data_IF_520251514931
#
_entry.id   IF_520251514931
#
_cell.length_a   1.000
_cell.length_b   1.000
_cell.length_c   1.000
_cell.angle_alpha   90.00
_cell.angle_beta   90.00
_cell.angle_gamma   90.00
#
_symmetry.space_group_name_H-M   'P 1'
#
loop_
_entity.id
_entity.type
_entity.pdbx_description
1 polymer ?
#
# COMPACT_ATOMS: atom_id res chain seq x y z
N UNK A 1 -29.61 -20.13 4.15
CA UNK A 1 -28.42 -19.02 4.87
C UNK A 1 -26.84 -19.05 4.01
N UNK A 2 -27.21 -18.01 3.30
CA UNK A 2 -25.61 -17.82 2.42
C UNK A 2 -24.23 -17.71 3.19
N UNK A 3 -24.06 -19.21 3.48
CA UNK A 3 -22.25 -19.17 4.02
C UNK A 3 -21.31 -18.21 3.64
N UNK A 4 -20.71 -17.22 4.48
CA UNK A 4 -19.95 -15.98 3.72
C UNK A 4 -18.83 -15.90 2.86
N UNK A 5 -18.88 -17.17 2.58
CA UNK A 5 -17.97 -17.03 0.97
C UNK A 5 -19.00 -16.66 -0.44
N UNK A 6 -20.28 -15.39 0.16
CA UNK A 6 -20.60 -15.11 -1.23
C UNK A 6 -18.95 -13.99 -2.02
N UNK A 7 -18.78 -15.05 -2.90
CA UNK A 7 -17.25 -15.02 -3.58
C UNK A 7 -17.09 -13.16 -3.85
N UNK A 8 -15.86 -13.00 -2.82
CA UNK A 8 -15.86 -11.64 -2.85
C UNK A 8 -15.65 -11.68 -4.52
N UNK A 9 -15.98 -10.50 -5.47
CA UNK A 9 -16.09 -10.27 -6.97
C UNK A 9 -14.75 -10.33 -7.45
N UNK A 10 -14.10 -9.54 -6.52
CA UNK A 10 -12.34 -9.16 -7.35
C UNK A 10 -11.13 -9.99 -6.58
N UNK A 11 -11.66 -11.59 -6.47
CA UNK A 11 -10.87 -12.18 -5.50
C UNK A 11 -9.47 -13.13 -6.22
N UNK A 12 -9.82 -13.12 -7.62
CA UNK A 12 -8.51 -12.86 -8.51
C UNK A 12 -7.26 -11.83 -8.29
N UNK A 13 -7.93 -10.61 -8.57
CA UNK A 13 -7.01 -9.46 -7.94
C UNK A 13 -6.55 -9.00 -6.70
N UNK A 14 -7.41 -9.52 -5.99
CA UNK A 14 -7.11 -9.68 -4.24
C UNK A 14 -5.78 -10.97 -4.37
N UNK A 15 -5.66 -12.11 -4.75
CA UNK A 15 -4.64 -13.10 -4.67
C UNK A 15 -3.86 -12.65 -5.54
N UNK A 16 -3.82 -11.90 -6.80
CA UNK A 16 -2.45 -11.61 -7.16
C UNK A 16 -1.61 -10.26 -6.72
N UNK A 17 -2.37 -9.42 -5.57
CA UNK A 17 -1.71 -8.43 -5.31
C UNK A 17 -0.80 -9.04 -4.18
N UNK A 18 -1.34 -9.98 -2.96
CA UNK A 18 -0.70 -10.91 -2.38
C UNK A 18 0.53 -11.49 -2.40
N UNK A 19 0.34 -12.12 -3.91
CA UNK A 19 1.36 -13.06 -4.62
C UNK A 19 2.44 -12.09 -5.15
N UNK A 20 2.05 -10.23 -5.81
CA UNK A 20 2.76 -9.82 -5.91
C UNK A 20 3.60 -8.97 -4.78
N UNK A 21 3.34 -8.93 -3.86
CA UNK A 21 3.65 -8.72 -2.01
C UNK A 21 4.63 -9.66 -1.48
N UNK A 22 4.75 -10.93 -1.60
CA UNK A 22 5.12 -11.73 -1.42
C UNK A 22 6.54 -12.19 -2.67
N UNK A 23 6.39 -11.81 -3.63
CA UNK A 23 7.19 -12.00 -4.70
C UNK A 23 8.50 -10.81 -4.59
N UNK A 24 8.27 -9.86 -4.44
CA UNK A 24 9.30 -8.32 -3.97
C UNK A 24 9.97 -8.50 -2.75
N UNK A 25 8.88 -8.72 -1.71
CA UNK A 25 9.12 -8.50 -0.42
C UNK A 25 10.11 -9.89 0.48
N UNK A 26 9.88 -10.60 -0.40
CA UNK A 26 9.90 -12.46 0.18
C UNK A 26 8.91 -12.49 1.67
N UNK A 27 9.76 -13.18 2.21
CA UNK A 27 8.96 -13.64 3.60
C UNK A 27 9.54 -12.28 4.93
N UNK A 28 9.80 -11.12 4.65
CA UNK A 28 9.91 -10.36 5.41
C UNK A 28 8.91 -9.47 5.44
N UNK A 29 8.04 -9.85 4.85
CA UNK A 29 6.99 -8.65 4.52
C UNK A 29 5.43 -9.70 4.89
N UNK A 30 4.86 -9.32 6.30
CA UNK A 30 3.55 -9.85 7.06
C UNK A 30 2.70 -8.99 6.78
N UNK A 31 1.28 -10.11 6.88
CA UNK A 31 0.12 -9.69 6.59
C UNK A 31 -1.06 -9.81 7.92
N UNK A 32 -0.80 -8.35 8.41
CA UNK A 32 -1.58 -8.23 9.25
C UNK A 32 -3.13 -8.22 9.91
N UNK A 33 -3.52 -7.40 8.87
CA UNK A 33 -4.96 -7.53 8.67
C UNK A 33 -5.11 -7.32 6.95
N UNK A 34 -6.52 -8.14 6.82
CA UNK A 34 -7.44 -8.42 5.50
C UNK A 34 -8.74 -7.47 5.70
N UNK A 35 -9.19 -7.13 4.88
CA UNK A 35 -10.57 -6.71 4.98
C UNK A 35 -11.01 -6.86 3.30
N UNK A 36 -12.17 -7.12 2.99
CA UNK A 36 -12.79 -7.05 1.98
C UNK A 36 -14.63 -7.42 2.09
N UNK A 37 -15.14 -6.30 1.26
CA UNK A 37 -17.03 -6.44 1.05
C UNK A 37 -16.68 -6.31 -0.78
N UNK A 38 -18.45 -6.87 -0.50
CA UNK A 38 -19.33 -6.42 -1.68
C UNK A 38 -20.05 -5.13 -1.79
N UNK A 39 -19.96 -4.23 -1.07
CA UNK A 39 -21.18 -3.53 -0.94
C UNK A 39 -20.32 -2.21 -1.29
N UNK A 40 -19.65 -1.94 -2.11
CA UNK A 40 -18.74 -1.12 -2.91
C UNK A 40 -19.89 -0.96 -4.42
N UNK A 41 -21.03 -0.51 -4.01
CA UNK A 41 -21.59 -0.45 -5.53
C UNK A 41 -21.89 -2.02 -6.36
N UNK A 42 -21.38 -3.34 -5.49
CA UNK A 42 -21.09 -4.00 -6.71
C UNK A 42 -19.28 -4.55 -7.33
N UNK A 43 -18.91 -3.39 -7.17
CA UNK A 43 -17.72 -3.40 -7.48
C UNK A 43 -16.53 -3.85 -6.90
N UNK A 44 -16.66 -4.40 -5.62
CA UNK A 44 -15.77 -5.00 -4.28
C UNK A 44 -14.67 -3.75 -3.70
N UNK A 45 -14.66 -4.21 -2.72
CA UNK A 45 -13.60 -3.32 -2.05
C UNK A 45 -12.18 -4.46 -1.11
N UNK A 46 -11.34 -4.27 -1.78
CA UNK A 46 -10.33 -4.80 -0.42
C UNK A 46 -9.02 -3.69 -0.09
N UNK A 47 -8.51 -4.76 1.45
CA UNK A 47 -7.23 -3.44 1.85
C UNK A 47 -6.47 -4.66 2.48
N UNK A 48 -5.40 -4.52 1.98
CA UNK A 48 -4.05 -4.97 3.38
C UNK A 48 -3.30 -3.90 3.81
N UNK A 49 -2.92 -4.53 4.97
CA UNK A 49 -2.48 -4.17 5.98
C UNK A 49 -1.27 -4.90 6.17
N UNK A 50 0.15 -4.70 5.44
CA UNK A 50 1.53 -5.02 5.58
C UNK A 50 2.30 -4.20 7.07
N UNK A 51 2.81 -5.04 7.55
CA UNK A 51 4.31 -4.89 8.06
C UNK A 51 5.86 -5.46 7.75
N UNK A 52 6.11 -4.44 7.37
CA UNK A 52 7.89 -4.77 6.58
C UNK A 52 8.68 -3.77 7.49
N UNK A 53 9.30 -4.20 7.94
CA UNK A 53 11.18 -3.31 8.67
C UNK A 53 9.79 -2.72 9.72
N UNK A 54 10.29 -1.16 9.77
CA UNK A 54 9.62 -0.69 10.48
C UNK A 54 8.34 0.58 9.73
N UNK A 55 7.85 -0.18 8.51
CA UNK A 55 7.14 0.26 7.99
C UNK A 55 5.66 -0.20 7.95
N UNK A 56 4.52 0.47 8.17
CA UNK A 56 3.70 -0.22 7.56
C UNK A 56 2.63 0.02 6.45
N UNK A 57 2.22 -0.91 5.01
CA UNK A 57 1.94 -0.69 4.31
C UNK A 57 0.44 -0.82 3.91
N UNK A 58 -0.44 0.16 3.26
CA UNK A 58 -1.54 -0.32 3.38
C UNK A 58 -1.96 0.20 1.80
N UNK A 59 -2.52 -1.04 1.14
CA UNK A 59 -2.91 -1.04 0.00
C UNK A 59 -4.07 -1.37 0.01
N UNK A 60 -4.56 -0.11 -0.55
CA UNK A 60 -6.41 -0.16 -1.10
C UNK A 60 -6.86 -0.30 -1.99
N UNK A 61 -8.01 -1.26 -2.19
CA UNK A 61 -8.75 -1.27 -3.73
C UNK A 61 -10.34 -0.30 -3.35
N UNK A 62 -10.56 0.24 -4.61
CA UNK A 62 -12.30 0.88 -4.07
C UNK A 62 -11.91 1.35 -5.53
N UNK A 63 -13.53 1.07 -6.20
CA UNK A 63 -13.79 1.84 -7.52
C UNK A 63 -12.99 1.22 -8.53
N UNK A 64 -12.14 0.00 -9.04
CA UNK A 64 -11.49 0.10 -9.98
C UNK A 64 -10.09 0.46 -9.86
N UNK A 65 -9.58 1.56 -8.96
CA UNK A 65 -8.77 1.99 -8.34
C UNK A 65 -8.06 1.30 -7.44
N UNK A 66 -6.72 1.32 -7.06
CA UNK A 66 -5.94 1.08 -5.77
C UNK A 66 -4.94 2.32 -5.19
N UNK A 67 -4.67 2.75 -4.05
CA UNK A 67 -4.11 3.52 -3.64
C UNK A 67 -2.85 2.73 -3.19
N UNK A 68 -1.85 2.88 -2.66
CA UNK A 68 -0.41 2.63 -1.59
C UNK A 68 -0.29 3.92 -1.01
N UNK A 69 -0.67 3.46 1.00
CA UNK A 69 -0.48 4.05 1.70
C UNK A 69 1.03 3.76 2.61
N UNK A 70 1.99 4.44 2.72
CA UNK A 70 3.19 4.36 3.65
C UNK A 70 3.14 4.74 4.89
N UNK A 71 3.15 3.95 5.81
CA UNK A 71 3.28 4.98 7.62
C UNK A 71 4.69 4.58 8.23
N UNK A 72 4.96 5.43 8.38
CA UNK A 72 6.34 5.57 9.65
C UNK A 72 6.00 6.34 10.99
N UNK A 73 6.07 5.63 11.98
CA UNK A 73 5.14 6.45 13.31
C UNK A 73 4.24 7.26 12.78
N UNK A 74 4.66 8.22 13.45
CA UNK A 74 3.26 9.74 12.58
C UNK A 74 2.95 9.89 11.93
N UNK A 75 3.99 9.62 10.63
CA UNK A 75 3.99 10.18 9.36
C UNK A 75 3.73 9.30 7.89
N UNK A 76 3.42 9.72 7.51
CA UNK A 76 2.64 8.76 5.91
C UNK A 76 3.38 9.56 4.83
N UNK A 77 3.10 8.38 4.10
CA UNK A 77 3.86 8.76 2.88
C UNK A 77 2.95 8.43 1.25
N UNK A 78 2.42 8.97 0.67
CA UNK A 78 1.42 8.82 0.08
C UNK A 78 1.93 8.27 -1.84
N UNK A 79 2.04 6.90 -2.32
CA UNK A 79 2.95 6.55 -3.26
C UNK A 79 2.36 7.37 -4.53
N UNK A 80 1.46 7.31 -4.83
CA UNK A 80 0.98 8.03 -6.23
C UNK A 80 1.28 9.32 -6.06
N UNK A 81 1.29 9.86 -5.06
CA UNK A 81 1.69 11.43 -4.54
C UNK A 81 3.16 11.39 -5.39
N UNK A 82 3.76 11.05 -4.91
CA UNK A 82 5.57 10.87 -5.40
C UNK A 82 5.38 9.97 -7.38
N UNK A 83 4.83 8.98 -7.64
CA UNK A 83 4.86 8.40 -8.85
C UNK A 83 3.90 8.95 -9.49
N UNK A 84 3.51 9.91 -10.10
CA UNK A 84 2.48 10.36 -11.21
C UNK A 84 2.30 9.79 -12.35
N UNK A 85 3.70 9.62 -12.60
CA UNK A 85 3.53 8.77 -13.95
C UNK A 85 2.80 7.18 -13.83
N UNK A 86 2.61 6.64 -12.81
CA UNK A 86 2.43 5.43 -12.68
C UNK A 86 0.77 5.29 -12.48
N UNK A 87 -0.11 4.43 -13.17
CA UNK A 87 -1.37 3.73 -13.30
C UNK A 87 -1.74 3.44 -12.22
N UNK A 88 -2.88 3.82 -11.22
CA UNK A 88 -3.39 3.11 -10.13
C UNK A 88 -4.50 2.50 -10.10
N UNK A 89 -4.79 2.13 -11.78
CA UNK A 89 -6.30 1.02 -12.01
C UNK A 89 -5.79 -0.43 -11.65
N UNK A 90 -6.95 -0.55 -10.99
CA UNK A 90 -6.64 -2.18 -11.14
C UNK A 90 -6.70 -3.70 -12.22
N UNK A 91 -5.44 -3.28 -12.95
CA UNK A 91 -4.80 -4.47 -14.26
C UNK A 91 -3.53 -4.89 -13.36
N UNK A 92 -3.57 -5.99 -13.24
CA UNK A 92 -2.07 -7.03 -12.83
C UNK A 92 -0.17 -6.16 -13.39
N UNK A 93 -0.75 -5.67 -14.33
CA UNK A 93 0.35 -5.31 -14.72
C UNK A 93 0.92 -3.67 -13.84
N UNK A 94 -0.81 -2.91 -13.43
CA UNK A 94 -0.41 -1.82 -12.50
C UNK A 94 0.18 -1.79 -11.00
N UNK A 95 -0.47 -3.12 -10.45
CA UNK A 95 -0.12 -3.55 -9.59
C UNK A 95 0.75 -4.04 -9.27
N UNK A 96 1.65 -5.01 -10.17
CA UNK A 96 2.87 -5.61 -10.10
C UNK A 96 4.13 -4.57 -9.95
N UNK A 97 3.75 -3.31 -11.07
CA UNK A 97 5.03 -2.38 -11.36
C UNK A 97 4.51 -1.53 -9.82
N UNK A 98 3.44 -1.15 -9.73
CA UNK A 98 3.48 -0.20 -8.32
C UNK A 98 4.28 -0.89 -7.01
N UNK A 99 3.94 -2.11 -6.57
CA UNK A 99 4.99 -3.11 -5.83
C UNK A 99 5.97 -3.33 -5.59
N UNK A 100 6.51 -3.02 -6.97
CA UNK A 100 8.41 -3.33 -7.38
C UNK A 100 8.71 -2.29 -7.44
N UNK A 101 8.17 -0.82 -7.46
CA UNK A 101 9.15 0.34 -7.57
C UNK A 101 8.55 0.91 -6.16
N UNK A 102 7.61 0.61 -5.23
CA UNK A 102 7.47 0.47 -3.87
C UNK A 102 9.01 -0.28 -3.12
N UNK A 103 8.56 -1.20 -3.22
CA UNK A 103 9.91 -2.45 -3.00
C UNK A 103 11.21 -1.19 -3.11
N UNK A 104 11.85 -0.52 -4.00
CA UNK A 104 12.68 -0.24 -4.67
C UNK A 104 12.59 1.33 -3.82
N UNK A 105 11.61 1.84 -3.64
CA UNK A 105 11.43 2.93 -2.69
C UNK A 105 11.90 2.71 -1.61
N UNK A 106 11.72 1.55 -0.94
CA UNK A 106 11.63 1.55 0.36
C UNK A 106 13.40 1.12 0.68
N UNK A 107 13.97 0.26 -0.24
CA UNK A 107 15.04 -0.37 -0.08
C UNK A 107 16.34 0.75 -0.44
N UNK A 108 15.96 2.08 -1.29
CA UNK A 108 16.96 3.29 -1.38
C UNK A 108 16.77 4.23 -0.35
N UNK A 109 15.44 4.32 -0.05
CA UNK A 109 15.17 5.40 1.05
C UNK A 109 14.39 6.32 0.15
N UNK A 110 13.94 6.13 -0.77
CA UNK A 110 13.67 7.68 -1.85
C UNK A 110 11.88 7.74 -1.68
N UNK A 111 11.41 7.32 -0.66
CA UNK A 111 9.77 7.43 0.04
C UNK A 111 9.89 8.89 0.67
N UNK A 112 9.31 10.41 0.34
CA UNK A 112 9.03 11.32 0.94
C UNK A 112 7.69 11.28 1.99
N UNK A 113 7.97 11.82 3.41
CA UNK A 113 7.11 11.09 4.13
C UNK A 113 6.63 12.25 4.89
N UNK A 114 5.89 12.81 5.20
CA UNK A 114 4.58 13.77 5.88
C UNK A 114 4.54 13.90 7.04
N UNK A 115 4.26 14.71 8.20
CA UNK A 115 3.06 14.64 9.00
C UNK A 115 2.12 16.07 8.61
N UNK A 116 0.51 15.52 9.27
CA UNK A 116 -0.25 16.48 9.21
C UNK A 116 -0.48 16.84 10.81
N UNK A 117 0.01 18.13 11.24
CA UNK A 117 -0.06 18.68 12.58
C UNK A 117 -1.47 18.71 12.69
N UNK A 118 -2.19 18.68 14.19
CA UNK A 118 -3.47 18.57 14.71
C UNK A 118 -4.44 20.07 14.40
N UNK A 119 -3.90 21.30 14.02
CA UNK A 119 -4.31 22.36 12.65
C UNK A 119 -3.83 22.45 11.23
N UNK A 120 -4.22 20.63 10.57
CA UNK A 120 -3.99 20.69 9.53
C UNK A 120 -2.55 20.84 8.41
N UNK A 121 -1.76 21.47 8.98
CA UNK A 121 -0.55 21.71 8.67
C UNK A 121 0.46 20.72 8.31
N UNK A 122 1.11 20.49 6.68
CA UNK A 122 2.08 19.72 6.11
C UNK A 122 3.06 19.78 6.23
N UNK A 123 3.77 18.90 7.06
CA UNK A 123 5.31 18.94 7.21
C UNK A 123 6.06 17.90 6.49
N UNK A 124 6.62 18.01 5.52
CA UNK A 124 7.81 17.36 4.84
C UNK A 124 8.61 16.67 6.11
N UNK A 125 9.14 15.67 6.19
CA UNK A 125 10.32 14.87 7.42
C UNK A 125 11.47 14.96 6.07
N UNK A 126 12.72 15.36 6.68
CA UNK A 126 14.33 15.40 6.02
C UNK A 126 14.51 14.07 6.62
N UNK A 127 14.99 13.03 5.29
CA UNK A 127 15.26 11.73 4.95
C UNK A 127 16.61 11.19 6.14
N UNK A 128 17.40 11.83 6.57
CA UNK A 128 18.10 12.09 7.76
C UNK A 128 17.51 11.50 8.74
N UNK A 129 16.57 11.82 9.18
CA UNK A 129 15.60 11.49 10.20
C UNK A 129 15.55 10.18 10.24
N UNK A 130 15.21 9.47 8.70
CA UNK A 130 14.58 8.48 8.70
C UNK A 130 15.10 6.79 8.70
N UNK A 131 16.67 7.06 8.55
CA UNK A 131 17.13 6.02 8.72
C UNK A 131 18.41 5.57 9.54
N UNK A 132 18.70 6.56 10.40
CA UNK A 132 19.58 6.39 11.89
C UNK A 132 20.87 6.64 11.23
N UNK A 133 21.26 6.27 9.96
CA UNK A 133 22.65 6.19 9.31
C UNK A 133 22.80 7.47 8.79
N UNK A 134 23.66 8.00 9.87
CA UNK A 134 24.79 8.70 9.50
C UNK A 134 25.77 8.48 9.21
N UNK A 135 26.32 8.35 8.39
CA UNK A 135 27.88 8.73 7.17
C UNK A 135 28.66 7.68 7.67
#
# INVERSE_FOLDING_TARGET
>A
MLSGDEKFINKHYLDYTKKSFLEYFGQNIFLKKEEYSNEAAGMGFYRLNYEYSKYQIVFEYERLRFTIRIKWKDAVSNFFSQHKELSNSLKEEDINQSISVLKNDIDNGCLDFFRISKKGEIKKIEGALIDGSKF
#
